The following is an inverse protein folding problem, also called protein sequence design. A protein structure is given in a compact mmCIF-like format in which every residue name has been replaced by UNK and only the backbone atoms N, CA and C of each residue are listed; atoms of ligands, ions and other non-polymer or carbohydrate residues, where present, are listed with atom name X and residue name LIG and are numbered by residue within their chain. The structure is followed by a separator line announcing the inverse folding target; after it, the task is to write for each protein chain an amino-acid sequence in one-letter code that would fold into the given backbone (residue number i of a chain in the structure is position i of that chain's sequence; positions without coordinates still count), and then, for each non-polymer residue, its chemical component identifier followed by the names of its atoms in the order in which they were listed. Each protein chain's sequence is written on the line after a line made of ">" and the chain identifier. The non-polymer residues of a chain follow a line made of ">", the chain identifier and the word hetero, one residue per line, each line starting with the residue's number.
data_IF_813870317105
#
_entry.id   IF_813870317105
#
_cell.length_a   1.000
_cell.length_b   1.000
_cell.length_c   1.000
_cell.angle_alpha   90.00
_cell.angle_beta   90.00
_cell.angle_gamma   90.00
#
_symmetry.space_group_name_H-M   'P 1'
#
loop_
_entity.id
_entity.type
_entity.pdbx_description
1 polymer ?
#
# COMPACT_ATOMS: atom_id res chain seq x y z
N UNK A 1 53.73 36.17 -22.90
CA UNK A 1 53.01 34.80 -22.45
C UNK A 1 52.13 34.81 -23.22
N UNK A 2 51.70 34.26 -24.26
CA UNK A 2 50.42 34.07 -25.22
C UNK A 2 49.82 33.05 -25.31
N UNK A 3 48.44 32.93 -24.87
CA UNK A 3 48.01 32.21 -24.56
C UNK A 3 46.98 31.17 -25.91
N UNK A 4 46.68 30.34 -26.49
CA UNK A 4 46.49 30.19 -27.54
C UNK A 4 45.11 29.25 -27.27
N UNK A 5 43.96 29.84 -27.85
CA UNK A 5 42.79 29.90 -27.96
C UNK A 5 42.06 28.43 -28.84
N UNK A 6 41.56 27.61 -27.64
CA UNK A 6 41.17 26.91 -28.64
C UNK A 6 38.96 26.57 -28.52
N UNK A 7 38.96 26.39 -29.77
CA UNK A 7 37.93 26.57 -30.49
C UNK A 7 37.09 25.70 -30.18
N UNK A 8 36.17 25.44 -28.83
CA UNK A 8 35.12 23.92 -29.06
C UNK A 8 34.18 24.55 -30.25
N UNK A 9 33.99 23.47 -31.29
CA UNK A 9 33.36 23.46 -32.33
C UNK A 9 31.84 22.59 -31.98
N UNK A 10 30.76 23.16 -31.56
CA UNK A 10 29.50 22.42 -31.37
C UNK A 10 29.18 21.38 -32.52
N UNK A 11 29.18 20.35 -32.31
CA UNK A 11 28.44 19.21 -33.34
C UNK A 11 27.02 19.88 -33.81
N UNK A 12 27.02 20.03 -35.29
CA UNK A 12 25.93 19.95 -36.27
C UNK A 12 25.23 18.84 -36.11
N UNK A 13 23.81 19.32 -36.07
CA UNK A 13 23.06 18.40 -35.97
C UNK A 13 22.53 18.06 -37.09
N UNK A 14 22.38 16.16 -37.85
CA UNK A 14 22.25 16.54 -39.04
C UNK A 14 20.53 16.50 -39.59
N UNK A 15 20.45 17.24 -40.81
CA UNK A 15 18.76 17.84 -41.02
C UNK A 15 18.43 16.64 -40.95
N UNK A 16 16.58 16.63 -40.98
CA UNK A 16 15.60 15.56 -40.67
C UNK A 16 15.28 15.57 -42.42
N UNK A 17 15.83 14.37 -42.79
CA UNK A 17 14.90 13.88 -43.85
C UNK A 17 13.62 13.78 -43.55
N UNK A 18 12.93 14.18 -44.43
CA UNK A 18 11.61 14.13 -45.21
C UNK A 18 11.12 13.54 -45.87
N UNK A 19 10.60 12.28 -45.61
CA UNK A 19 9.78 11.91 -46.99
C UNK A 19 10.35 10.56 -47.63
N UNK A 20 9.69 9.54 -47.54
CA UNK A 20 9.63 8.33 -48.23
C UNK A 20 8.45 7.67 -48.03
N UNK A 21 7.65 7.59 -49.00
CA UNK A 21 6.55 6.36 -49.34
C UNK A 21 6.29 5.26 -48.42
N UNK A 22 5.79 4.70 -47.43
CA UNK A 22 5.63 3.54 -47.21
C UNK A 22 4.66 3.54 -47.81
N UNK A 23 4.63 2.83 -49.27
CA UNK A 23 3.96 1.76 -49.91
C UNK A 23 3.09 1.04 -49.21
N UNK A 24 2.26 0.29 -48.77
CA UNK A 24 1.74 -0.64 -48.42
C UNK A 24 2.57 -2.04 -48.59
N UNK A 25 3.01 -2.83 -48.04
CA UNK A 25 3.53 -3.47 -48.06
C UNK A 25 2.53 -4.88 -47.30
N UNK A 26 1.69 -5.57 -48.80
CA UNK A 26 0.48 -6.31 -48.05
C UNK A 26 1.23 -7.45 -47.68
N UNK A 27 1.39 -7.34 -45.85
CA UNK A 27 1.68 -8.89 -45.14
C UNK A 27 0.41 -9.36 -45.59
N UNK A 28 0.49 -10.40 -46.57
CA UNK A 28 -0.50 -11.60 -46.13
C UNK A 28 -0.19 -12.16 -45.06
N UNK A 29 -1.13 -12.24 -43.85
CA UNK A 29 -1.47 -12.92 -43.01
C UNK A 29 -1.01 -14.13 -43.26
N UNK A 30 0.13 -14.89 -42.97
CA UNK A 30 0.55 -16.17 -43.02
C UNK A 30 -0.44 -16.28 -41.71
N UNK A 31 -1.01 -17.55 -41.78
CA UNK A 31 -2.35 -18.36 -41.06
C UNK A 31 -1.40 -19.33 -40.00
N UNK A 32 -1.18 -18.59 -39.04
CA UNK A 32 -0.41 -18.53 -37.93
C UNK A 32 -1.22 -19.71 -37.24
N UNK A 33 -1.14 -20.75 -37.05
CA UNK A 33 -2.04 -21.55 -35.93
C UNK A 33 -2.29 -20.76 -35.05
N UNK A 34 -3.60 -20.50 -34.39
CA UNK A 34 -3.43 -20.05 -33.16
C UNK A 34 -2.86 -21.08 -32.19
N UNK A 35 -1.95 -20.17 -31.40
CA UNK A 35 -1.27 -20.39 -30.25
C UNK A 35 -2.26 -21.15 -28.91
N UNK A 36 -1.75 -22.38 -28.63
CA UNK A 36 -2.76 -23.39 -27.46
C UNK A 36 -2.35 -22.35 -26.51
N UNK A 37 -4.08 -21.73 -25.78
CA UNK A 37 -4.47 -20.93 -24.88
C UNK A 37 -2.93 -21.35 -23.59
N UNK A 38 -2.51 -20.53 -23.51
CA UNK A 38 -0.90 -20.93 -22.32
C UNK A 38 -1.61 -21.26 -21.21
N UNK A 39 -1.81 -22.21 -20.06
CA UNK A 39 -2.65 -21.81 -18.97
C UNK A 39 -1.91 -20.75 -18.32
N UNK A 40 -3.31 -20.46 -17.56
CA UNK A 40 -2.98 -18.61 -17.15
C UNK A 40 -2.20 -19.73 -15.18
N UNK A 41 -0.95 -19.85 -15.11
CA UNK A 41 -0.48 -20.02 -14.21
C UNK A 41 -1.67 -19.08 -12.95
N UNK A 42 -2.51 -19.93 -11.79
CA UNK A 42 -3.10 -18.79 -10.79
C UNK A 42 -2.13 -17.89 -10.28
N UNK A 43 -2.73 -16.39 -10.70
CA UNK A 43 -2.10 -15.56 -9.92
C UNK A 43 -2.00 -15.51 -8.85
N UNK A 44 -0.60 -15.87 -7.66
CA UNK A 44 -0.71 -15.61 -6.11
C UNK A 44 -1.48 -14.41 -6.05
N UNK A 45 -2.74 -14.62 -5.35
CA UNK A 45 -3.34 -13.54 -4.66
C UNK A 45 -2.41 -12.47 -4.42
N UNK A 46 -1.83 -10.60 -4.97
CA UNK A 46 -0.87 -10.05 -3.77
C UNK A 46 -1.58 -9.46 -2.67
N UNK A 47 -0.43 -10.00 -1.77
CA UNK A 47 -0.62 -9.93 0.10
C UNK A 47 -1.52 -8.32 0.24
N UNK A 48 -2.71 -9.17 0.55
CA UNK A 48 -3.31 -7.25 1.55
C UNK A 48 -2.39 -6.73 1.81
N UNK A 49 -3.10 -5.23 1.74
CA UNK A 49 -2.75 -4.45 2.96
C UNK A 49 -2.50 -5.26 4.31
N UNK A 50 -3.73 -5.20 4.98
CA UNK A 50 -4.05 -6.09 5.84
C UNK A 50 -3.16 -7.08 6.49
N UNK A 51 -2.84 -8.14 5.36
CA UNK A 51 -2.21 -9.14 5.63
C UNK A 51 -0.28 -8.60 5.57
N UNK A 52 0.11 -7.67 5.28
CA UNK A 52 1.24 -6.55 5.25
C UNK A 52 1.16 -6.43 6.60
N UNK A 53 0.57 -5.10 6.82
CA UNK A 53 0.08 -4.76 8.91
C UNK A 53 0.42 -5.86 9.31
N UNK A 54 -0.75 -6.95 9.22
CA UNK A 54 -0.34 -8.20 10.48
C UNK A 54 0.76 -8.82 10.39
N UNK A 55 1.77 -8.91 8.92
CA UNK A 55 2.58 -9.62 9.43
C UNK A 55 3.90 -8.67 10.21
N UNK A 56 4.00 -7.83 9.79
CA UNK A 56 4.94 -6.37 10.50
C UNK A 56 4.40 -6.39 12.53
N UNK A 57 3.53 -6.52 12.51
CA UNK A 57 2.73 -6.35 13.83
C UNK A 57 3.23 -7.35 14.56
N UNK A 58 2.97 -9.10 13.88
CA UNK A 58 3.21 -10.20 14.57
C UNK A 58 4.86 -10.59 14.25
N UNK A 59 5.79 -9.70 13.63
CA UNK A 59 6.73 -9.80 13.58
C UNK A 59 7.64 -9.16 14.72
N UNK A 60 6.67 -7.58 15.25
CA UNK A 60 7.40 -6.60 15.58
C UNK A 60 6.36 -5.87 16.22
N UNK A 61 5.81 -6.41 17.67
CA UNK A 61 4.41 -6.35 18.48
C UNK A 61 4.88 -5.00 18.96
N UNK A 62 6.22 -4.45 19.26
CA UNK A 62 6.17 -3.30 19.88
C UNK A 62 5.94 -2.34 19.12
N UNK A 63 5.90 -2.59 17.71
CA UNK A 63 5.51 -1.52 16.91
C UNK A 63 4.07 -1.02 17.37
N UNK A 64 2.86 -1.28 17.92
CA UNK A 64 1.73 -1.70 18.32
C UNK A 64 1.71 -0.04 19.55
N UNK A 65 2.58 -0.51 20.09
CA UNK A 65 3.11 1.19 21.00
C UNK A 65 3.35 2.55 20.34
N UNK A 66 3.73 2.57 18.52
CA UNK A 66 4.30 3.65 18.54
C UNK A 66 3.33 4.33 17.47
N UNK A 67 1.86 3.21 17.87
CA UNK A 67 0.40 3.93 16.77
C UNK A 67 -0.29 4.63 17.72
N UNK A 68 -1.05 5.44 16.82
CA UNK A 68 -1.92 6.26 17.26
C UNK A 68 -3.60 5.42 17.40
N UNK A 69 -3.86 6.06 18.67
CA UNK A 69 -5.54 5.73 18.74
C UNK A 69 -6.44 5.20 17.52
N UNK A 70 -6.25 6.39 16.91
CA UNK A 70 -6.80 6.24 15.50
C UNK A 70 -6.34 5.11 14.42
N UNK A 71 -4.69 4.68 14.75
CA UNK A 71 -4.36 3.38 14.02
C UNK A 71 -4.36 2.54 14.61
N UNK A 72 -5.23 1.73 15.97
CA UNK A 72 -5.57 1.48 16.51
C UNK A 72 -6.88 0.95 16.42
N UNK A 73 -7.91 1.75 16.26
CA UNK A 73 -9.43 1.76 15.96
C UNK A 73 -9.51 1.13 14.58
N UNK A 74 -8.75 1.81 13.35
CA UNK A 74 -8.71 1.58 12.46
C UNK A 74 -8.43 0.11 11.94
N UNK A 75 -7.39 -0.67 12.71
CA UNK A 75 -7.11 -1.64 12.49
C UNK A 75 -7.90 -2.76 12.92
N UNK A 76 -8.48 -2.62 14.29
CA UNK A 76 -9.50 -3.44 14.82
C UNK A 76 -10.85 -3.26 13.87
N UNK A 77 -11.07 -2.07 13.50
CA UNK A 77 -12.31 -2.14 12.68
C UNK A 77 -12.16 -2.83 11.25
N UNK A 78 -10.83 -3.62 10.81
CA UNK A 78 -10.98 -4.12 10.08
C UNK A 78 -12.35 -5.79 9.76
N UNK A 79 -12.40 -5.78 8.59
CA UNK A 79 -13.21 -6.70 8.21
C UNK A 79 -12.88 -8.31 8.64
N UNK A 80 -13.30 -9.17 9.40
CA UNK A 80 -13.02 -10.39 9.41
C UNK A 80 -12.21 -11.40 8.35
N UNK A 81 -10.78 -11.97 9.01
CA UNK A 81 -10.19 -12.41 10.11
C UNK A 81 -9.65 -11.40 10.15
N UNK A 82 -9.04 -9.95 9.67
CA UNK A 82 -8.29 -9.17 10.56
C UNK A 82 -8.28 -8.48 11.41
N UNK A 83 -9.61 -7.72 11.32
CA UNK A 83 -9.69 -6.75 12.60
C UNK A 83 -9.61 -7.59 14.12
N UNK A 84 -10.16 -8.57 14.21
CA UNK A 84 -10.54 -9.87 15.25
C UNK A 84 -8.93 -10.11 15.56
N UNK A 85 -8.09 -10.40 14.84
CA UNK A 85 -6.52 -10.45 15.08
C UNK A 85 -5.78 -9.23 15.52
N UNK A 86 -6.60 -8.07 15.22
CA UNK A 86 -5.29 -6.91 15.20
C UNK A 86 -5.97 -6.66 16.74
N UNK A 87 -7.32 -6.56 17.08
CA UNK A 87 -7.77 -6.72 18.51
C UNK A 87 -7.08 -7.60 19.34
N UNK A 88 -7.13 -8.98 18.84
CA UNK A 88 -6.53 -9.97 20.16
C UNK A 88 -5.08 -9.37 20.03
N UNK A 89 -3.94 -9.00 19.06
CA UNK A 89 -2.78 -8.82 19.43
C UNK A 89 -2.61 -7.23 20.41
N UNK A 90 -3.63 -6.78 20.29
CA UNK A 90 -3.54 -5.19 21.66
C UNK A 90 -4.20 -5.93 22.92
N UNK A 91 -4.90 -6.89 23.04
CA UNK A 91 -5.47 -7.42 24.08
C UNK A 91 -3.54 -8.23 24.81
N UNK A 92 -2.98 -9.25 23.97
CA UNK A 92 -1.90 -9.41 24.41
C UNK A 92 -0.49 -8.65 24.96
N UNK A 93 -0.62 -7.33 24.10
CA UNK A 93 0.11 -6.18 24.32
C UNK A 93 0.03 -5.86 25.81
N UNK A 94 -1.19 -5.29 25.78
CA UNK A 94 -2.19 -5.01 27.35
C UNK A 94 -1.59 -5.95 28.46
N UNK A 95 -2.05 -7.35 28.74
CA UNK A 95 -1.46 -8.33 29.64
C UNK A 95 -0.03 -8.83 29.92
N UNK A 96 0.51 -8.76 28.61
CA UNK A 96 1.82 -9.51 29.07
C UNK A 96 3.21 -8.51 28.21
N UNK A 97 3.07 -7.22 27.53
CA UNK A 97 3.70 -6.36 26.90
C UNK A 97 4.31 -6.99 25.44
N UNK A 98 4.97 -6.57 25.04
CA UNK A 98 5.47 -6.92 23.38
C UNK A 98 6.08 -8.40 23.40
N UNK A 99 5.62 -9.49 22.82
CA UNK A 99 6.06 -10.67 22.67
C UNK A 99 6.49 -11.01 21.45
N UNK A 100 7.38 -11.91 21.18
CA UNK A 100 7.94 -12.55 19.98
C UNK A 100 7.23 -13.31 19.58
N UNK A 101 6.89 -13.74 17.80
CA UNK A 101 6.02 -14.39 17.00
C UNK A 101 5.92 -15.48 17.77
N UNK A 102 7.07 -16.42 18.37
CA UNK A 102 7.34 -17.45 18.81
C UNK A 102 6.08 -17.66 20.08
N UNK A 103 5.38 -16.45 20.71
CA UNK A 103 5.15 -16.96 22.13
C UNK A 103 3.68 -16.71 21.37
N UNK A 104 3.57 -15.62 20.21
CA UNK A 104 2.38 -15.58 19.92
C UNK A 104 1.67 -16.37 19.25
N UNK A 105 2.48 -17.41 18.49
CA UNK A 105 1.91 -18.33 18.09
C UNK A 105 1.41 -19.56 18.91
N UNK A 106 1.97 -19.60 20.27
CA UNK A 106 1.86 -20.97 20.88
C UNK A 106 -0.13 -20.10 21.71
N UNK A 107 -0.09 -19.29 21.77
CA UNK A 107 -1.09 -18.52 22.39
C UNK A 107 -2.10 -18.33 21.34
N UNK A 108 -2.13 -18.51 20.37
CA UNK A 108 -2.84 -18.28 19.06
C UNK A 108 -3.34 -20.13 19.05
N UNK A 109 -2.81 -20.95 19.63
CA UNK A 109 -3.33 -22.38 19.48
C UNK A 109 -4.21 -22.79 19.85
N UNK A 110 -5.73 -22.87 18.51
CA UNK A 110 -6.72 -23.10 18.67
C UNK A 110 -7.77 -21.77 18.85
N UNK A 111 -6.96 -20.82 18.38
CA UNK A 111 -8.01 -19.06 18.55
C UNK A 111 -8.11 -19.14 16.88
N UNK A 112 -9.52 -18.98 16.85
CA UNK A 112 -10.12 -18.17 15.51
C UNK A 112 -9.14 -17.91 14.28
N UNK A 113 -8.33 -16.89 15.11
CA UNK A 113 -7.32 -16.09 13.90
C UNK A 113 -5.80 -16.75 13.96
N UNK A 114 -5.69 -18.01 14.42
CA UNK A 114 -4.49 -18.76 14.40
C UNK A 114 -4.13 -19.26 12.38
N UNK A 115 -5.47 -19.53 11.56
CA UNK A 115 -5.09 -19.48 10.56
C UNK A 115 -4.91 -18.79 9.56
N UNK A 116 -4.84 -17.50 9.75
CA UNK A 116 -4.39 -16.17 9.23
C UNK A 116 -3.17 -15.69 10.01
N UNK A 117 -2.94 -15.99 11.20
CA UNK A 117 -1.52 -15.21 11.28
C UNK A 117 -0.61 -16.10 10.78
N UNK A 118 -0.62 -17.46 11.02
CA UNK A 118 0.28 -18.61 10.24
C UNK A 118 0.35 -18.66 8.64
N UNK A 119 -0.45 -18.13 7.79
CA UNK A 119 -0.90 -17.75 6.29
C UNK A 119 0.31 -16.36 6.53
N UNK A 120 0.10 -15.83 7.24
CA UNK A 120 0.57 -14.20 6.57
C UNK A 120 2.27 -14.76 7.32
N UNK A 121 2.35 -15.29 8.38
CA UNK A 121 4.04 -15.75 8.70
C UNK A 121 4.58 -16.02 7.91
N UNK A 122 3.80 -17.64 7.04
CA UNK A 122 4.55 -19.00 6.41
C UNK A 122 4.72 -18.19 4.65
N UNK A 123 4.08 -17.13 4.26
CA UNK A 123 3.93 -16.38 2.86
C UNK A 123 5.42 -16.34 2.02
N UNK A 124 5.17 -16.32 1.27
CA UNK A 124 6.69 -15.80 0.34
C UNK A 124 7.05 -14.39 0.48
N UNK A 125 6.59 -13.47 0.81
CA UNK A 125 7.11 -12.19 0.86
C UNK A 125 6.88 -12.25 2.84
N UNK A 126 7.62 -12.85 3.53
CA UNK A 126 7.57 -12.82 4.80
C UNK A 126 9.09 -12.56 5.58
N UNK A 127 10.06 -11.96 4.35
CA UNK A 127 11.32 -11.28 4.77
C UNK A 127 10.82 -10.20 5.21
N UNK A 128 10.72 -10.13 6.25
CA UNK A 128 10.95 -8.68 7.59
C UNK A 128 12.29 -8.43 8.41
N UNK A 129 13.23 -9.32 7.31
CA UNK A 129 14.37 -8.49 8.08
C UNK A 129 15.05 -7.24 7.24
N UNK A 130 14.92 -6.23 7.99
CA UNK A 130 15.36 -4.80 7.83
C UNK A 130 15.68 -4.12 8.39
N UNK A 131 15.90 -2.76 8.57
CA UNK A 131 16.24 -1.92 9.55
C UNK A 131 15.34 -1.90 10.27
N UNK A 132 14.73 -1.70 11.93
CA UNK A 132 13.67 -1.45 13.01
C UNK A 132 13.06 -0.34 12.28
N UNK A 133 14.09 0.83 12.09
CA UNK A 133 13.44 1.97 11.40
C UNK A 133 12.94 2.19 9.91
N UNK A 134 13.45 1.37 9.08
CA UNK A 134 12.57 1.20 7.94
C UNK A 134 10.94 0.48 7.97
N UNK A 135 11.41 -0.72 8.82
CA UNK A 135 10.50 -1.51 8.82
C UNK A 135 8.84 -0.51 9.42
N UNK A 136 9.41 0.60 10.65
CA UNK A 136 8.07 1.53 11.26
C UNK A 136 7.71 2.42 10.17
N UNK A 137 8.93 2.78 9.34
CA UNK A 137 8.47 3.78 8.08
C UNK A 137 7.36 3.23 6.75
N UNK A 138 7.85 1.95 6.62
CA UNK A 138 6.64 1.14 6.41
C UNK A 138 5.40 0.60 6.74
N UNK A 139 5.34 0.20 7.95
CA UNK A 139 4.20 -0.26 8.71
C UNK A 139 3.19 1.74 8.93
N UNK A 140 3.88 2.76 8.97
CA UNK A 140 3.19 4.19 9.43
C UNK A 140 2.91 4.65 7.83
N UNK A 141 3.33 4.70 6.33
CA UNK A 141 3.26 4.72 4.89
C UNK A 141 1.83 3.72 4.86
N UNK A 142 2.16 2.45 5.27
CA UNK A 142 1.11 1.71 4.58
C UNK A 142 -0.57 1.69 5.37
N UNK A 143 -0.21 1.87 6.90
CA UNK A 143 -1.72 2.76 7.96
C UNK A 143 -2.24 3.86 7.18
N UNK A 144 -1.24 5.15 6.94
CA UNK A 144 -1.96 6.43 5.92
C UNK A 144 -2.55 5.93 5.05
N UNK A 145 -2.50 4.81 3.78
CA UNK A 145 -2.77 4.41 2.57
C UNK A 145 -4.09 3.75 3.04
N UNK A 146 -4.79 3.05 4.28
CA UNK A 146 -5.70 2.42 4.96
C UNK A 146 -6.28 3.40 5.34
N UNK A 147 -5.70 4.16 6.13
CA UNK A 147 -6.66 5.31 6.36
C UNK A 147 -7.50 6.28 5.43
N UNK A 148 -6.37 6.51 4.38
CA UNK A 148 -6.77 7.23 2.97
C UNK A 148 -7.96 6.57 2.45
N UNK A 149 -7.79 5.39 2.37
CA UNK A 149 -8.52 4.74 1.44
C UNK A 149 -10.41 4.85 2.45
N UNK A 150 -10.17 4.44 3.85
CA UNK A 150 -11.35 4.29 4.41
C UNK A 150 -11.73 5.76 5.05
N UNK A 151 -11.01 7.06 4.58
CA UNK A 151 -11.69 8.97 4.26
C UNK A 151 -12.66 8.65 3.21
N UNK A 152 -11.83 8.09 2.04
CA UNK A 152 -12.53 8.12 0.80
C UNK A 152 -13.66 7.36 0.45
N UNK A 153 -14.17 6.01 1.24
CA UNK A 153 -15.02 5.08 1.71
C UNK A 153 -16.26 6.47 2.25
N UNK A 154 -15.89 6.89 3.61
CA UNK A 154 -16.72 7.47 3.71
C UNK A 154 -16.95 8.60 3.57
N UNK A 155 -16.38 9.40 2.63
CA UNK A 155 -16.53 10.44 1.60
C UNK A 155 -17.27 10.34 0.76
N UNK A 156 -17.09 8.80 -0.05
CA UNK A 156 -18.49 9.10 -0.80
C UNK A 156 -19.86 8.45 -0.38
N UNK A 157 -19.56 8.01 0.93
CA UNK A 157 -21.08 7.88 1.17
C UNK A 157 -21.73 9.27 2.37
N UNK A 158 -21.21 9.54 2.61
CA UNK A 158 -21.80 11.25 2.50
C UNK A 158 -22.27 12.08 1.87
N UNK A 159 -21.51 12.05 0.76
CA UNK A 159 -21.56 12.56 -0.69
C UNK A 159 -23.28 12.06 -1.31
N UNK A 160 -23.53 10.76 -1.16
CA UNK A 160 -25.16 10.16 -1.44
C UNK A 160 -25.51 10.86 -0.51
N UNK A 161 -25.46 10.95 1.16
CA UNK A 161 -26.43 11.20 1.89
C UNK A 161 -26.66 12.71 1.80
N UNK A 162 -25.79 13.78 1.23
CA UNK A 162 -25.78 15.46 1.60
C UNK A 162 -27.16 15.67 0.84
N UNK A 163 -28.15 15.46 0.13
CA UNK A 163 -29.25 15.87 0.27
C UNK A 163 -30.18 15.60 1.12
N UNK A 164 -30.00 15.04 2.12
CA UNK A 164 -30.78 14.49 3.29
C UNK A 164 -30.31 14.77 4.47
N UNK A 165 -28.52 14.96 4.45
CA UNK A 165 -28.29 15.69 5.82
C UNK A 165 -27.71 16.71 5.96
N UNK A 166 -28.27 17.54 6.10
CA UNK A 166 -27.14 18.98 6.08
C UNK A 166 -26.10 19.32 6.66
N UNK A 167 -25.15 18.66 7.91
CA UNK A 167 -24.38 18.29 8.48
C UNK A 167 -23.54 17.67 7.30
N UNK A 168 -23.69 16.85 6.53
CA UNK A 168 -22.90 16.09 5.70
C UNK A 168 -21.66 16.78 4.93
N UNK A 169 -21.54 18.32 4.57
CA UNK A 169 -20.50 18.90 4.17
C UNK A 169 -19.80 19.13 5.18
N UNK A 170 -20.17 19.67 6.10
CA UNK A 170 -19.29 19.83 7.36
C UNK A 170 -18.36 18.72 7.37
N UNK A 171 -18.94 17.42 8.15
CA UNK A 171 -18.15 16.12 8.00
C UNK A 171 -17.31 16.16 6.56
N UNK A 172 -17.48 16.23 5.61
CA UNK A 172 -16.72 16.06 4.24
C UNK A 172 -15.63 16.71 4.53
N UNK A 173 -15.97 18.33 4.90
CA UNK A 173 -14.95 18.90 4.87
C UNK A 173 -13.61 18.49 6.05
N UNK A 174 -13.82 18.24 6.97
CA UNK A 174 -13.54 17.58 7.87
C UNK A 174 -12.30 16.66 7.56
N UNK A 175 -13.29 15.68 7.31
CA UNK A 175 -12.44 14.19 6.77
C UNK A 175 -11.13 14.64 5.46
N UNK A 176 -11.64 15.49 4.58
CA UNK A 176 -10.89 15.67 3.86
C UNK A 176 -9.27 17.11 4.21
N UNK A 177 -9.86 17.28 5.43
CA UNK A 177 -8.48 17.99 5.99
C UNK A 177 -7.73 16.86 6.64
N UNK A 178 -8.32 16.00 7.29
CA UNK A 178 -7.54 14.62 7.99
C UNK A 178 -6.85 13.74 6.91
N UNK A 179 -7.38 13.77 5.26
CA UNK A 179 -6.69 13.46 4.59
C UNK A 179 -5.61 14.22 4.07
N UNK A 180 -5.81 15.38 4.02
CA UNK A 180 -4.25 16.09 3.37
C UNK A 180 -3.35 16.15 4.34
N UNK A 181 -3.35 16.26 5.34
CA UNK A 181 -2.27 15.73 7.23
C UNK A 181 -2.29 14.50 6.99
N UNK A 182 -2.78 13.51 6.40
CA UNK A 182 -1.72 11.83 6.76
C UNK A 182 -0.97 11.99 5.08
N UNK A 183 -1.61 12.81 3.80
CA UNK A 183 -0.77 12.82 2.58
C UNK A 183 0.29 14.14 2.40
N UNK A 184 0.34 14.59 3.90
CA UNK A 184 1.55 15.59 3.87
C UNK A 184 1.41 16.95 3.17
N UNK A 185 0.06 17.23 2.69
CA UNK A 185 -0.68 18.45 2.07
C UNK A 185 -0.52 19.40 3.13
N UNK A 186 0.19 20.73 3.21
CA UNK A 186 -0.20 21.65 4.02
C UNK A 186 -1.76 22.24 3.97
N UNK A 187 -2.42 22.73 4.96
CA UNK A 187 -3.81 23.17 4.82
C UNK A 187 -3.40 24.35 3.76
N UNK A 188 -4.11 24.75 2.91
CA UNK A 188 -5.50 25.56 2.51
C UNK A 188 -5.17 26.79 3.31
N UNK A 189 -4.58 27.84 3.68
CA UNK A 189 -5.05 29.18 4.50
C UNK A 189 -6.02 29.49 3.62
N UNK A 190 -7.32 29.84 4.41
CA UNK A 190 -8.46 30.68 4.19
C UNK A 190 -8.23 31.89 4.01
#
# INVERSE_FOLDING_TARGET
>A
WQSPGGGYGSPQKPPFRKGSDWKGGNWKKKDAAPWPPQPRLPRTPTASRADHAARLLLSHMAFLEDLTHDDHAALCALPAPHGPLFSWLEGQLHEHGPLAWALLRESLRGHPCEALAVKVMTGSHAQTEGDLHELRLELRDLLNRMLIEDINAQQKALILQAAQDPTALERYRALEQRRNILQGIAPRSA
#
